data_IF_615728392607
#
_entry.id   IF_615728392607
#
_cell.length_a   1.000
_cell.length_b   1.000
_cell.length_c   1.000
_cell.angle_alpha   90.00
_cell.angle_beta   90.00
_cell.angle_gamma   90.00
#
_symmetry.space_group_name_H-M   'P 1'
#
loop_
_entity.id
_entity.type
_entity.pdbx_description
1 polymer ?
#
# COMPACT_ATOMS: atom_id res chain seq x y z
N UNK A 1 8.61 5.37 -15.05
CA UNK A 1 7.97 7.22 -14.59
C UNK A 1 6.65 6.79 -14.54
N UNK A 2 5.70 7.56 -14.65
CA UNK A 2 4.50 7.62 -14.85
C UNK A 2 3.61 9.32 -15.19
N UNK A 3 2.41 9.47 -15.74
CA UNK A 3 2.16 10.94 -15.91
C UNK A 3 0.74 11.38 -15.35
N UNK A 4 0.60 10.13 -14.71
CA UNK A 4 -1.22 10.68 -14.25
C UNK A 4 -0.74 8.86 -12.38
N UNK A 5 -2.24 9.71 -12.20
CA UNK A 5 -2.67 9.03 -10.54
C UNK A 5 -2.69 7.59 -10.95
N UNK A 6 -3.62 7.52 -11.90
CA UNK A 6 -4.43 6.52 -12.79
C UNK A 6 -2.89 5.26 -13.29
N UNK A 7 -2.29 6.24 -14.02
CA UNK A 7 -0.98 5.41 -14.77
C UNK A 7 -0.15 4.61 -13.32
N UNK A 8 0.14 5.43 -12.27
CA UNK A 8 0.60 5.13 -10.82
C UNK A 8 0.46 3.80 -10.27
N UNK A 9 -1.12 3.51 -10.40
CA UNK A 9 -1.86 3.06 -9.99
C UNK A 9 -1.74 1.30 -10.25
N UNK A 10 -2.02 1.77 -11.66
CA UNK A 10 -2.32 0.69 -12.35
C UNK A 10 -0.65 -0.22 -12.81
N UNK A 11 0.17 0.59 -12.71
CA UNK A 11 1.53 0.27 -12.30
C UNK A 11 2.08 -0.54 -11.26
N UNK A 12 0.93 -0.10 -10.19
CA UNK A 12 1.81 -0.80 -8.96
C UNK A 12 0.83 -1.23 -8.37
N UNK A 13 -0.21 -2.28 -8.81
CA UNK A 13 -1.41 -3.04 -9.47
C UNK A 13 -0.89 -4.51 -10.36
N UNK A 14 0.06 -3.56 -11.53
CA UNK A 14 0.64 -4.89 -12.19
C UNK A 14 1.31 -5.88 -11.37
N UNK A 15 1.21 -6.42 -10.57
CA UNK A 15 2.07 -7.54 -9.93
C UNK A 15 1.25 -8.50 -8.92
N UNK A 16 1.48 -9.99 -9.72
CA UNK A 16 0.75 -11.15 -9.11
C UNK A 16 0.81 -11.34 -7.42
N UNK A 17 1.78 -10.38 -6.82
CA UNK A 17 1.68 -10.42 -5.48
C UNK A 17 0.98 -9.21 -5.16
N UNK A 18 0.74 -9.12 -3.47
CA UNK A 18 -0.01 -7.67 -2.74
C UNK A 18 0.36 -7.83 -1.72
N UNK A 19 1.30 -8.39 -1.02
CA UNK A 19 1.82 -8.01 0.01
C UNK A 19 1.95 -6.43 0.90
N UNK A 20 2.49 -5.55 0.22
CA UNK A 20 2.88 -4.47 0.99
C UNK A 20 3.06 -3.41 0.00
N UNK A 21 3.01 -2.00 0.04
CA UNK A 21 3.23 -0.68 -0.61
C UNK A 21 3.21 0.33 0.02
N UNK A 22 4.11 0.94 -0.64
CA UNK A 22 4.33 2.86 0.08
C UNK A 22 4.16 3.49 -0.84
N UNK A 23 3.46 4.90 -0.57
CA UNK A 23 2.82 5.70 -0.99
C UNK A 23 3.73 6.83 -0.75
N UNK A 24 4.72 7.89 -1.68
CA UNK A 24 5.27 8.62 -0.96
C UNK A 24 4.67 9.75 -1.88
N UNK A 25 4.49 11.05 -1.02
CA UNK A 25 4.14 12.43 -1.33
C UNK A 25 4.30 13.55 -1.11
N UNK A 26 4.51 14.41 -1.44
CA UNK A 26 4.29 15.99 -0.55
C UNK A 26 2.83 16.69 -0.24
N UNK A 27 1.75 16.21 -0.80
CA UNK A 27 0.21 16.70 -1.37
C UNK A 27 -0.38 15.87 -0.11
N UNK A 28 -1.51 16.44 0.75
CA UNK A 28 -1.71 15.98 1.76
C UNK A 28 -2.70 14.79 1.38
N UNK A 29 -3.45 15.33 0.54
CA UNK A 29 -4.55 14.30 -0.13
C UNK A 29 -4.32 13.11 -1.19
N UNK A 30 -3.45 13.10 -1.69
CA UNK A 30 -3.39 12.52 -3.10
C UNK A 30 -3.06 11.30 -2.60
N UNK A 31 -1.61 10.99 -1.66
CA UNK A 31 -0.96 9.97 -1.45
C UNK A 31 -2.49 8.80 -0.70
N UNK A 32 -3.61 9.39 -0.02
CA UNK A 32 -4.84 9.14 0.51
C UNK A 32 -5.10 8.18 -0.64
N UNK A 33 -5.69 9.02 -1.95
CA UNK A 33 -6.62 8.87 -2.77
C UNK A 33 -5.79 7.30 -3.34
N UNK A 34 -4.23 7.35 -3.95
CA UNK A 34 -3.36 6.30 -3.96
C UNK A 34 -3.89 5.23 -3.84
N UNK A 35 -3.15 5.24 -2.21
CA UNK A 35 -3.29 3.97 -1.36
C UNK A 35 -4.54 3.26 -1.38
N UNK A 36 -5.68 3.85 -1.36
CA UNK A 36 -6.77 3.35 -1.79
C UNK A 36 -7.23 2.60 -2.73
N UNK A 37 -6.63 3.30 -4.06
CA UNK A 37 -6.29 1.77 -5.19
C UNK A 37 -5.56 0.63 -5.81
N UNK A 38 -4.52 0.98 -4.52
CA UNK A 38 -3.48 0.21 -4.79
C UNK A 38 -4.13 -1.61 -3.92
N UNK A 39 -3.49 -2.44 -4.73
CA UNK A 39 -4.26 -3.82 -4.22
C UNK A 39 -3.02 -4.53 -3.52
N UNK A 40 -2.94 -4.41 -2.74
CA UNK A 40 -1.96 -4.86 -1.49
C UNK A 40 -2.51 -4.97 0.40
N UNK A 41 -1.82 -5.99 0.86
CA UNK A 41 -2.09 -5.86 2.23
C UNK A 41 -1.68 -4.97 3.35
N UNK A 42 -1.00 -4.01 3.22
CA UNK A 42 -0.69 -2.97 3.85
C UNK A 42 0.07 -1.67 2.42
N UNK A 43 -0.72 -0.95 2.92
CA UNK A 43 -0.10 0.62 2.10
C UNK A 43 0.86 1.41 2.93
N UNK A 44 1.60 1.64 3.10
CA UNK A 44 2.34 3.05 4.05
C UNK A 44 1.94 4.32 3.76
N UNK A 45 2.12 5.61 3.58
CA UNK A 45 1.64 6.57 3.28
C UNK A 45 2.85 7.68 4.23
N UNK A 46 4.05 7.53 3.04
CA UNK A 46 5.28 8.98 3.66
C UNK A 46 5.82 8.19 4.87
N UNK A 47 6.00 6.62 4.80
CA UNK A 47 6.74 5.77 5.48
C UNK A 47 6.86 4.68 4.54
N UNK A 48 7.80 3.37 5.90
CA UNK A 48 7.84 2.14 5.13
C UNK A 48 8.34 1.28 6.68
N UNK A 49 7.56 0.28 6.49
CA UNK A 49 8.15 -0.91 6.97
C UNK A 49 8.24 -0.54 8.43
N UNK A 50 6.94 0.79 9.22
CA UNK A 50 6.34 1.11 10.46
C UNK A 50 5.31 0.20 10.42
N UNK A 51 5.41 -0.11 11.77
CA UNK A 51 4.44 -1.32 12.34
C UNK A 51 4.43 -0.48 13.46
N UNK A 52 3.13 -0.17 13.78
CA UNK A 52 2.32 0.45 14.78
C UNK A 52 1.83 -1.21 15.77
N UNK A 53 1.93 -1.00 16.95
CA UNK A 53 1.25 -1.92 17.88
C UNK A 53 0.35 -2.35 17.70
N UNK A 54 -0.07 -3.62 17.23
CA UNK A 54 -1.67 -4.12 16.31
C UNK A 54 -1.20 -4.53 15.27
N UNK A 55 -0.80 -3.97 14.15
CA UNK A 55 -0.11 -4.14 12.79
C UNK A 55 0.44 -5.41 12.30
N UNK A 56 1.54 -5.69 13.47
CA UNK A 56 1.96 -6.89 12.81
C UNK A 56 0.87 -7.57 13.21
N UNK A 57 0.27 -7.90 14.65
CA UNK A 57 -0.79 -9.36 14.71
C UNK A 57 -1.80 -9.43 13.38
N UNK A 58 -1.92 -8.60 12.87
CA UNK A 58 -2.69 -8.09 11.59
C UNK A 58 -2.32 -8.69 10.39
N UNK A 59 -0.76 -8.50 10.23
CA UNK A 59 0.09 -8.97 8.94
C UNK A 59 0.22 -10.50 9.16
N UNK A 60 0.63 -11.20 10.35
CA UNK A 60 0.68 -12.17 10.43
C UNK A 60 -0.70 -12.95 9.90
N UNK A 61 -1.71 -12.70 10.58
CA UNK A 61 -2.85 -13.43 10.65
C UNK A 61 -3.22 -14.05 8.90
N UNK A 62 -3.18 -12.51 8.13
CA UNK A 62 -2.86 -12.10 6.99
C UNK A 62 -2.07 -12.89 6.03
N UNK A 63 -1.11 -12.88 6.78
CA UNK A 63 -0.08 -14.16 5.72
C UNK A 63 0.54 -15.78 6.42
N UNK A 64 -0.93 -15.99 7.80
CA UNK A 64 -1.42 -17.39 7.46
C UNK A 64 -2.35 -18.23 6.93
N UNK A 65 -2.84 -16.96 5.73
CA UNK A 65 -4.44 -17.16 5.61
C UNK A 65 -5.45 -17.19 6.24
N UNK A 66 -5.62 -16.41 7.53
CA UNK A 66 -7.06 -16.80 8.42
C UNK A 66 -7.79 -15.56 8.04
N UNK A 67 -8.59 -15.66 7.58
CA UNK A 67 -9.76 -14.99 7.15
C UNK A 67 -10.81 -14.38 8.76
#
# INVERSE_FOLDING_TARGET
MFDTETQAVALANDSEYGLAASVWSRDADRPLRIARSIQAGTVWINDWMVLREGQAAYLAKKAAGEQ
#
